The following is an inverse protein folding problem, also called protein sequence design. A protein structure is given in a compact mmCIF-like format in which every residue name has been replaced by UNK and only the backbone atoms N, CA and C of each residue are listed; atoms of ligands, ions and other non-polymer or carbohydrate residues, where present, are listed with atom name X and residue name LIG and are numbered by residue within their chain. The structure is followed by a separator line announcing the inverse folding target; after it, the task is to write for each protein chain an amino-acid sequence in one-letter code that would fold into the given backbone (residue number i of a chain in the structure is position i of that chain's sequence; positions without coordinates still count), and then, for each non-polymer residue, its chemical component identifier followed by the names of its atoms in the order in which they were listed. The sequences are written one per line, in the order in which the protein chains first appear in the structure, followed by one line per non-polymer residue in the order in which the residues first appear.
data_IF_832217550446
#
_entry.id   IF_832217550446
#
_cell.length_a   1.000
_cell.length_b   1.000
_cell.length_c   1.000
_cell.angle_alpha   90.00
_cell.angle_beta   90.00
_cell.angle_gamma   90.00
#
_symmetry.space_group_name_H-M   'P 1'
#
loop_
_entity.id
_entity.type
_entity.pdbx_description
1 polymer ?
#
# COMPACT_ATOMS: atom_id res chain seq x y z
N UNK A 1 -5.96 -21.04 -46.73
CA UNK A 1 -5.64 -19.74 -45.50
C UNK A 1 -4.50 -18.45 -45.96
N UNK A 2 -4.19 -18.35 -47.09
CA UNK A 2 -3.92 -17.41 -47.66
C UNK A 2 -4.89 -15.89 -47.95
N UNK A 3 -5.70 -16.45 -48.63
CA UNK A 3 -7.19 -15.79 -49.15
C UNK A 3 -8.22 -14.53 -48.08
N UNK A 4 -7.79 -15.34 -47.07
CA UNK A 4 -8.66 -14.09 -45.89
C UNK A 4 -8.03 -12.88 -45.29
N UNK A 5 -6.84 -12.90 -45.02
CA UNK A 5 -6.13 -11.73 -44.75
C UNK A 5 -5.55 -10.55 -45.80
N UNK A 6 -6.41 -11.07 -47.08
CA UNK A 6 -6.39 -9.87 -48.68
C UNK A 6 -7.85 -8.74 -48.35
N UNK A 7 -8.54 -10.12 -47.68
CA UNK A 7 -10.05 -9.23 -47.90
C UNK A 7 -10.20 -8.28 -46.75
N UNK A 8 -9.13 -8.24 -45.55
CA UNK A 8 -9.48 -7.64 -44.50
C UNK A 8 -8.69 -5.91 -44.46
N UNK A 9 -7.93 -6.33 -45.41
CA UNK A 9 -6.89 -5.32 -45.50
C UNK A 9 -7.41 -3.63 -46.82
N UNK A 10 -8.44 -4.12 -47.62
CA UNK A 10 -9.31 -3.82 -48.18
C UNK A 10 -10.88 -2.68 -47.65
N UNK A 11 -11.05 -3.64 -46.80
CA UNK A 11 -11.86 -2.77 -45.98
C UNK A 11 -11.71 -1.73 -45.34
N UNK A 12 -10.55 -1.39 -44.26
CA UNK A 12 -10.50 -0.91 -43.62
C UNK A 12 -9.82 0.67 -44.42
N UNK A 13 -9.30 0.36 -45.62
CA UNK A 13 -8.95 1.74 -46.69
C UNK A 13 -9.86 2.44 -47.13
N UNK A 14 -11.36 1.75 -46.80
CA UNK A 14 -12.44 2.96 -47.63
C UNK A 14 -12.89 3.82 -46.73
N UNK A 15 -12.94 3.46 -45.29
CA UNK A 15 -13.44 4.37 -43.75
C UNK A 15 -12.68 5.57 -43.68
N UNK A 16 -11.72 5.21 -44.30
CA UNK A 16 -10.53 6.19 -44.02
C UNK A 16 -10.53 8.02 -44.80
N UNK A 17 -11.62 7.74 -45.87
CA UNK A 17 -11.37 8.82 -46.87
C UNK A 17 -12.38 9.88 -46.86
N UNK A 18 -13.16 9.58 -45.65
CA UNK A 18 -14.73 10.98 -45.81
C UNK A 18 -14.62 11.62 -44.73
N UNK A 19 -13.79 11.83 -44.57
CA UNK A 19 -13.68 12.63 -43.19
C UNK A 19 -12.44 14.13 -43.25
N UNK A 20 -12.69 14.64 -44.35
CA UNK A 20 -11.63 15.45 -44.48
C UNK A 20 -12.34 16.80 -45.77
N UNK A 21 -14.03 16.93 -45.39
CA UNK A 21 -14.47 18.23 -45.94
C UNK A 21 -16.09 18.44 -45.08
N UNK A 22 -15.46 19.65 -44.37
CA UNK A 22 -16.50 20.68 -43.99
C UNK A 22 -15.78 21.26 -43.00
N UNK A 23 -14.97 22.49 -42.88
CA UNK A 23 -15.71 23.73 -43.67
C UNK A 23 -15.41 24.62 -42.65
N UNK A 24 -14.56 25.87 -43.20
CA UNK A 24 -13.73 26.97 -42.58
C UNK A 24 -14.90 27.61 -42.07
N UNK A 25 -15.80 28.32 -40.82
CA UNK A 25 -16.24 28.87 -40.48
C UNK A 25 -15.90 29.79 -39.13
N UNK A 26 -15.61 30.96 -39.62
CA UNK A 26 -15.15 31.88 -38.72
C UNK A 26 -15.73 32.56 -37.12
N UNK A 27 -14.96 32.86 -36.27
CA UNK A 27 -15.22 33.41 -34.88
C UNK A 27 -16.29 34.56 -34.76
N UNK A 28 -16.74 34.46 -33.31
CA UNK A 28 -16.00 35.15 -32.43
C UNK A 28 -16.23 34.68 -31.08
N UNK A 29 -14.70 35.16 -30.48
CA UNK A 29 -15.19 35.52 -28.80
C UNK A 29 -16.14 34.78 -27.65
N UNK A 30 -16.19 33.46 -27.09
CA UNK A 30 -16.63 33.44 -26.07
C UNK A 30 -16.09 32.96 -24.82
N UNK A 31 -15.69 33.28 -23.87
CA UNK A 31 -14.90 33.29 -22.62
C UNK A 31 -15.16 31.54 -22.45
N UNK A 32 -13.36 31.02 -22.33
CA UNK A 32 -13.54 29.86 -21.64
C UNK A 32 -14.89 29.65 -20.20
N UNK A 33 -15.32 28.75 -20.72
CA UNK A 33 -16.47 27.71 -20.01
C UNK A 33 -15.03 26.67 -19.37
N UNK A 34 -15.15 26.98 -17.91
CA UNK A 34 -14.90 26.07 -16.60
C UNK A 34 -15.04 24.88 -16.60
N UNK A 35 -13.79 24.50 -17.26
CA UNK A 35 -14.33 22.68 -17.26
C UNK A 35 -14.43 22.29 -16.23
N UNK A 36 -15.40 22.14 -15.38
CA UNK A 36 -15.88 21.78 -14.23
C UNK A 36 -16.19 20.02 -14.80
N UNK A 37 -14.33 19.66 -14.10
CA UNK A 37 -14.62 18.05 -14.28
C UNK A 37 -15.98 18.04 -13.40
N UNK A 38 -16.54 17.01 -14.22
CA UNK A 38 -17.58 16.11 -13.53
C UNK A 38 -16.88 15.21 -12.33
N UNK A 39 -17.03 15.74 -11.09
CA UNK A 39 -16.59 14.70 -10.09
C UNK A 39 -17.48 13.49 -10.19
N UNK A 40 -17.69 12.30 -10.67
CA UNK A 40 -17.92 11.28 -10.89
C UNK A 40 -17.66 10.66 -9.74
N UNK A 41 -18.64 11.22 -8.54
CA UNK A 41 -18.35 11.02 -7.03
C UNK A 41 -19.06 9.42 -7.10
N UNK A 42 -18.22 8.39 -6.81
CA UNK A 42 -18.55 7.76 -6.42
C UNK A 42 -19.29 7.07 -4.55
N UNK A 43 -20.34 7.05 -4.49
CA UNK A 43 -21.10 7.20 -3.27
C UNK A 43 -19.89 5.99 -2.17
N UNK A 44 -18.49 6.57 -1.99
CA UNK A 44 -17.68 5.69 -1.24
C UNK A 44 -17.05 6.54 -0.37
N UNK A 45 -17.27 6.21 0.80
CA UNK A 45 -17.35 4.75 1.45
C UNK A 45 -19.18 5.23 2.26
N UNK A 46 -20.25 4.56 1.97
CA UNK A 46 -21.28 4.08 2.91
C UNK A 46 -21.34 3.90 4.05
N UNK A 47 -20.65 3.22 4.13
CA UNK A 47 -20.60 2.41 5.83
C UNK A 47 -19.21 2.29 6.42
N UNK A 48 -18.77 1.54 7.42
CA UNK A 48 -17.85 1.31 7.97
C UNK A 48 -16.38 0.65 7.12
N UNK A 49 -15.32 1.25 7.55
CA UNK A 49 -14.08 0.53 6.89
C UNK A 49 -13.61 -0.18 7.76
N UNK A 50 -13.12 -1.36 7.63
CA UNK A 50 -11.86 -2.67 8.74
C UNK A 50 -10.81 -1.97 8.41
N UNK A 51 -9.78 -1.44 8.97
CA UNK A 51 -8.66 -1.36 8.92
C UNK A 51 -8.14 -2.78 9.42
N UNK A 52 -7.36 -3.40 9.27
CA UNK A 52 -6.65 -4.74 9.92
C UNK A 52 -5.35 -4.36 10.03
N UNK A 53 -4.81 -4.23 11.04
CA UNK A 53 -3.42 -4.33 12.15
C UNK A 53 -3.17 -6.06 12.14
N UNK A 54 -2.03 -6.21 11.68
CA UNK A 54 -1.45 -7.70 11.35
C UNK A 54 -0.63 -7.78 13.04
N UNK A 55 -0.42 -6.58 13.75
CA UNK A 55 0.41 -6.85 15.12
C UNK A 55 -0.49 -6.21 16.30
N UNK A 56 -0.03 -6.60 17.66
CA UNK A 56 -0.86 -6.33 18.50
C UNK A 56 -1.38 -5.43 19.08
N UNK A 57 -2.20 -5.05 19.73
CA UNK A 57 -2.65 -4.09 20.25
C UNK A 57 -1.76 -3.33 21.14
N UNK A 58 -1.65 -1.85 21.15
CA UNK A 58 -0.58 -0.92 21.71
C UNK A 58 0.63 -1.21 21.29
N UNK A 59 0.89 -1.82 20.53
CA UNK A 59 2.57 -1.54 19.29
C UNK A 59 2.36 -0.44 18.76
N UNK A 60 3.53 -0.32 18.25
CA UNK A 60 3.96 0.96 17.29
C UNK A 60 2.80 0.43 16.13
N UNK A 61 2.40 0.20 15.09
CA UNK A 61 1.60 -0.16 14.35
C UNK A 61 0.54 -0.01 14.44
N UNK A 62 0.30 -0.47 15.77
CA UNK A 62 -1.92 -0.45 15.97
C UNK A 62 -1.86 0.94 16.10
N UNK A 63 -0.98 1.94 17.51
CA UNK A 63 -1.10 3.37 17.70
C UNK A 63 -1.07 4.16 16.66
N UNK A 64 0.03 4.02 15.47
CA UNK A 64 -0.41 4.42 14.12
C UNK A 64 -1.73 4.76 13.26
N UNK A 65 -1.94 3.12 13.00
CA UNK A 65 -3.38 2.74 12.84
C UNK A 65 -4.40 3.65 12.98
N UNK A 66 -4.46 3.79 14.77
CA UNK A 66 -5.79 4.02 14.97
C UNK A 66 -5.77 5.77 15.10
N UNK A 67 -4.22 6.35 14.64
CA UNK A 67 -3.93 7.70 14.46
C UNK A 67 -4.11 8.36 13.35
N UNK A 68 -4.11 7.44 12.43
CA UNK A 68 -4.75 7.29 10.88
C UNK A 68 -6.06 7.21 10.67
N UNK A 69 -6.92 6.43 11.23
CA UNK A 69 -8.28 5.94 11.30
C UNK A 69 -9.22 7.38 11.91
N UNK A 70 -8.51 7.45 12.93
CA UNK A 70 -9.11 9.08 13.82
C UNK A 70 -9.23 9.92 12.17
N UNK A 71 -8.18 10.43 11.60
CA UNK A 71 -8.30 11.57 10.96
C UNK A 71 -8.68 11.20 9.38
N UNK A 72 -8.78 9.67 8.99
CA UNK A 72 -9.65 9.44 8.20
C UNK A 72 -11.14 9.83 7.91
N UNK A 73 -11.70 8.87 9.50
CA UNK A 73 -13.08 9.11 9.96
C UNK A 73 -13.47 10.77 9.42
N UNK A 74 -12.79 11.77 10.18
CA UNK A 74 -13.11 13.12 9.94
C UNK A 74 -13.10 13.66 8.33
N UNK A 75 -12.74 12.86 7.75
CA UNK A 75 -12.39 13.45 6.37
C UNK A 75 -13.32 12.53 5.43
N UNK A 76 -14.06 11.05 5.49
CA UNK A 76 -14.52 10.31 4.82
C UNK A 76 -15.98 10.64 5.54
N UNK A 77 -16.64 10.64 6.21
CA UNK A 77 -17.43 10.94 6.84
C UNK A 77 -17.96 9.57 7.75
N UNK A 78 -17.20 8.45 7.61
CA UNK A 78 -17.35 7.36 7.67
C UNK A 78 -16.62 6.42 8.79
N UNK A 79 -17.48 5.78 9.69
CA UNK A 79 -16.21 5.19 10.49
C UNK A 79 -14.98 4.26 10.64
N UNK A 80 -14.44 4.16 10.81
CA UNK A 80 -13.12 3.47 10.40
C UNK A 80 -12.44 2.44 11.91
N UNK A 81 -13.06 1.16 11.64
CA UNK A 81 -12.47 0.22 12.66
C UNK A 81 -11.14 -0.67 12.64
N UNK A 82 -10.60 -0.49 13.70
CA UNK A 82 -9.18 -0.93 13.67
C UNK A 82 -9.15 -2.03 14.14
N UNK A 83 -8.66 -2.98 13.76
CA UNK A 83 -8.95 -4.00 13.93
C UNK A 83 -7.78 -5.50 14.18
N UNK A 84 -6.70 -5.57 15.36
CA UNK A 84 -5.73 -6.64 15.31
C UNK A 84 -5.82 -8.14 15.25
N UNK A 85 -5.38 -8.66 14.41
CA UNK A 85 -5.13 -9.87 13.51
C UNK A 85 -3.91 -10.14 13.83
N UNK A 86 -3.22 -10.76 14.97
CA UNK A 86 -2.45 -10.96 14.97
C UNK A 86 -1.47 -12.70 14.80
N UNK A 87 -0.39 -13.18 14.42
CA UNK A 87 0.25 -14.14 14.35
C UNK A 87 1.21 -14.37 12.96
N UNK A 88 1.86 -15.33 13.21
CA UNK A 88 2.87 -16.07 12.05
C UNK A 88 3.29 -14.83 11.35
N UNK A 89 3.88 -13.94 12.40
CA UNK A 89 4.86 -12.57 11.82
C UNK A 89 3.90 -11.48 11.05
N UNK A 90 2.94 -11.61 11.03
CA UNK A 90 1.53 -10.81 10.68
C UNK A 90 1.21 -11.42 9.58
N UNK A 91 1.48 -12.43 9.17
CA UNK A 91 0.94 -12.91 7.96
C UNK A 91 -0.46 -13.42 7.80
N UNK A 92 -1.65 -14.07 9.41
CA UNK A 92 -2.39 -14.40 9.05
C UNK A 92 -3.48 -12.82 8.91
N UNK A 93 -3.02 -11.39 9.83
CA UNK A 93 -3.73 -10.63 9.21
C UNK A 93 -4.12 -10.00 8.33
N UNK A 94 -2.54 -10.02 7.07
CA UNK A 94 -2.40 -9.87 5.94
C UNK A 94 -3.28 -10.86 4.81
N UNK A 95 -2.71 -11.76 4.99
CA UNK A 95 -4.11 -12.98 4.39
C UNK A 95 -5.25 -12.87 4.27
N UNK A 96 -6.06 -12.71 5.82
CA UNK A 96 -7.41 -11.66 5.52
C UNK A 96 -7.63 -10.87 4.67
N UNK A 97 -6.66 -9.86 4.41
CA UNK A 97 -6.99 -8.62 3.67
C UNK A 97 -6.68 -8.99 2.10
N UNK A 98 -5.67 -10.29 1.72
CA UNK A 98 -5.57 -10.68 0.78
C UNK A 98 -7.19 -11.17 0.43
N UNK A 99 -7.57 -12.09 0.88
CA UNK A 99 -8.59 -12.95 0.54
C UNK A 99 -9.86 -11.85 0.84
N UNK A 100 -10.03 -10.35 1.20
CA UNK A 100 -11.23 -9.67 1.29
C UNK A 100 -11.90 -9.12 0.03
N UNK A 101 -12.80 -8.72 -0.46
CA UNK A 101 -13.57 -8.57 -1.17
C UNK A 101 -12.72 -7.09 -1.78
N UNK A 102 -12.30 -6.91 -3.28
CA UNK A 102 -11.78 -5.79 -3.35
C UNK A 102 -12.58 -4.52 -3.50
N UNK A 103 -13.10 -4.15 -2.40
CA UNK A 103 -14.23 -3.43 -2.38
C UNK A 103 -13.88 -1.87 -1.52
N UNK A 104 -12.45 -1.65 -1.26
CA UNK A 104 -12.03 -0.78 -0.51
C UNK A 104 -12.54 -0.76 0.84
N UNK A 105 -13.12 -1.60 1.40
CA UNK A 105 -14.40 -1.54 3.13
C UNK A 105 -12.94 -2.34 4.11
N UNK A 106 -12.33 -3.20 3.62
CA UNK A 106 -10.74 -3.93 4.61
C UNK A 106 -9.49 -3.58 3.57
N UNK A 107 -9.06 -2.92 4.39
CA UNK A 107 -7.53 -2.44 3.67
C UNK A 107 -6.64 -2.81 5.62
N UNK A 108 -5.38 -3.30 4.78
CA UNK A 108 -4.15 -3.39 5.40
C UNK A 108 -3.71 -2.32 5.78
N UNK A 109 -3.10 -1.99 7.24
CA UNK A 109 -2.13 -1.16 8.04
C UNK A 109 -0.93 -2.11 8.18
N UNK A 110 0.30 -1.85 7.53
CA UNK A 110 1.31 -2.85 8.14
C UNK A 110 2.42 -2.00 7.60
N UNK A 111 3.72 -2.65 7.95
CA UNK A 111 4.98 -2.45 7.13
C UNK A 111 6.17 -3.53 6.68
N UNK A 112 7.00 -3.04 6.26
CA UNK A 112 7.91 -4.08 5.43
C UNK A 112 8.16 -5.70 6.21
N UNK A 113 7.65 -5.94 7.30
CA UNK A 113 7.41 -7.57 7.46
C UNK A 113 6.92 -8.29 6.66
N UNK A 114 5.56 -7.62 5.64
CA UNK A 114 5.02 -8.00 4.73
C UNK A 114 5.75 -8.83 3.58
N UNK A 115 6.88 -8.01 2.99
CA UNK A 115 7.85 -8.60 2.48
C UNK A 115 9.10 -9.36 2.95
N UNK A 116 9.23 -8.98 4.33
CA UNK A 116 10.03 -10.25 5.13
C UNK A 116 9.30 -11.03 5.41
N UNK A 117 7.85 -11.81 5.37
CA UNK A 117 7.94 -12.77 5.49
C UNK A 117 7.73 -13.59 3.96
N UNK A 118 7.38 -12.65 2.85
CA UNK A 118 7.86 -13.45 1.71
C UNK A 118 8.87 -13.73 1.22
N UNK A 119 10.00 -13.06 2.10
CA UNK A 119 11.50 -13.00 1.68
C UNK A 119 11.68 -14.68 2.60
N UNK A 120 11.56 -14.56 3.67
CA UNK A 120 11.73 -16.01 4.39
C UNK A 120 10.78 -17.03 4.40
N UNK A 121 9.80 -16.90 3.40
CA UNK A 121 9.12 -18.40 3.33
C UNK A 121 7.80 -18.27 4.02
N UNK A 122 7.55 -17.58 4.71
CA UNK A 122 6.58 -17.28 6.35
C UNK A 122 5.09 -17.14 5.36
N UNK A 123 5.31 -16.64 4.12
CA UNK A 123 3.77 -16.36 3.00
C UNK A 123 4.62 -16.87 1.82
N UNK A 124 3.64 -16.56 0.84
CA UNK A 124 4.05 -16.98 -0.71
C UNK A 124 3.60 -15.42 -1.31
N UNK A 125 3.47 -14.52 -0.72
CA UNK A 125 3.09 -13.13 -1.14
C UNK A 125 3.72 -12.21 -0.24
N UNK A 126 4.05 -10.59 -1.16
CA UNK A 126 4.71 -9.68 -0.17
C UNK A 126 3.71 -8.71 -1.21
N UNK A 127 4.05 -7.07 -0.59
CA UNK A 127 3.20 -6.04 -1.20
C UNK A 127 2.60 -6.28 -2.48
N UNK A 128 3.13 -6.89 -3.44
CA UNK A 128 2.54 -7.51 -4.86
C UNK A 128 1.68 -7.98 -4.70
N UNK A 129 0.86 -8.51 -3.54
CA UNK A 129 -0.52 -9.13 -3.33
C UNK A 129 -1.93 -8.12 -3.55
N UNK A 130 -1.77 -6.53 -2.99
CA UNK A 130 -2.46 -5.53 -2.73
C UNK A 130 -2.08 -4.38 -3.76
N UNK A 131 -3.31 -3.50 -3.74
CA UNK A 131 -2.84 -2.31 -4.10
C UNK A 131 -2.66 -1.54 -3.28
N UNK A 132 -1.58 -0.62 -3.44
CA UNK A 132 -1.02 0.10 -2.61
C UNK A 132 -1.43 1.69 -2.41
N UNK A 133 -2.25 2.08 -1.88
CA UNK A 133 -3.09 3.41 -1.30
C UNK A 133 -1.72 4.42 -1.03
N UNK A 134 -1.25 4.53 0.08
CA UNK A 134 0.13 5.02 0.32
C UNK A 134 1.33 4.42 0.73
N UNK A 135 1.81 5.45 1.69
CA UNK A 135 3.60 5.27 2.44
C UNK A 135 3.09 6.47 3.50
N UNK A 136 2.46 6.20 4.34
CA UNK A 136 2.06 7.07 5.41
C UNK A 136 3.38 7.09 6.49
N UNK A 137 4.35 6.29 6.35
CA UNK A 137 5.76 6.51 7.23
C UNK A 137 7.12 6.33 6.56
N UNK A 138 8.12 6.39 7.47
CA UNK A 138 9.26 6.27 6.98
C UNK A 138 9.87 6.16 8.10
N UNK A 139 10.81 4.52 8.37
CA UNK A 139 11.66 4.47 9.71
C UNK A 139 12.64 5.45 9.25
N UNK A 140 13.77 5.94 10.04
CA UNK A 140 15.13 6.97 9.82
C UNK A 140 16.08 5.74 10.22
N UNK A 141 15.91 4.71 10.04
CA UNK A 141 17.30 3.31 10.64
C UNK A 141 16.75 2.41 11.83
N UNK A 142 17.12 1.37 11.98
CA UNK A 142 17.34 0.42 13.40
C UNK A 142 18.64 1.04 14.05
N UNK A 143 17.76 1.28 15.70
CA UNK A 143 18.79 1.55 16.50
C UNK A 143 19.20 -0.09 17.31
N UNK A 144 20.41 -0.28 17.68
CA UNK A 144 20.45 -0.86 18.73
C UNK A 144 21.04 -0.16 20.09
N UNK A 145 20.23 -0.91 21.30
CA UNK A 145 20.13 -0.29 22.50
C UNK A 145 20.08 -1.16 23.77
N UNK A 146 21.27 -0.80 24.42
CA UNK A 146 21.74 -1.20 25.52
C UNK A 146 21.49 -0.89 26.78
N UNK A 147 21.71 -1.03 27.67
CA UNK A 147 21.75 -0.81 29.16
C UNK A 147 22.76 0.55 29.32
N UNK A 148 22.39 1.03 29.50
CA UNK A 148 23.41 2.34 30.37
C UNK A 148 24.68 1.72 31.04
N UNK A 149 24.47 1.01 31.52
CA UNK A 149 25.79 -0.31 32.42
C UNK A 149 26.79 -0.91 31.73
N UNK A 150 26.28 -0.91 30.51
CA UNK A 150 26.68 -1.64 29.30
C UNK A 150 28.41 -1.83 29.26
N UNK A 151 29.22 -3.17 29.21
CA UNK A 151 30.30 -2.50 28.95
C UNK A 151 30.94 -2.30 27.82
N UNK A 152 30.64 -1.32 27.00
CA UNK A 152 30.36 -1.21 25.64
C UNK A 152 29.37 -0.13 25.11
N UNK A 153 30.24 0.76 24.56
CA UNK A 153 29.53 1.93 24.08
C UNK A 153 29.28 2.15 22.53
N UNK A 154 29.72 1.66 21.85
CA UNK A 154 29.85 1.52 20.26
C UNK A 154 29.52 0.29 19.96
N UNK A 155 29.37 0.18 19.01
CA UNK A 155 29.22 -1.04 17.53
C UNK A 155 30.57 -2.11 18.01
N UNK A 156 31.37 -1.44 17.34
CA UNK A 156 32.67 -2.08 17.54
C UNK A 156 33.36 -2.69 19.08
N UNK A 157 32.71 -2.21 19.77
CA UNK A 157 32.67 -2.63 21.32
C UNK A 157 32.30 -3.78 21.69
N UNK A 158 30.90 -3.63 21.08
CA UNK A 158 30.11 -4.54 21.51
C UNK A 158 29.91 -5.77 20.63
N UNK A 159 30.28 -5.92 19.50
CA UNK A 159 31.30 -6.87 18.20
C UNK A 159 32.51 -7.60 19.04
N UNK A 160 33.65 -6.94 19.54
CA UNK A 160 34.52 -7.83 20.33
C UNK A 160 34.27 -8.54 21.67
N UNK A 161 33.69 -7.47 22.56
CA UNK A 161 33.33 -8.44 23.65
C UNK A 161 32.50 -9.41 23.11
N UNK A 162 31.26 -8.99 22.57
CA UNK A 162 30.51 -10.16 22.06
C UNK A 162 31.78 -11.57 21.50
N UNK A 163 32.11 -11.48 20.73
CA UNK A 163 33.60 -12.45 20.18
C UNK A 163 34.40 -13.29 21.28
N UNK A 164 34.88 -12.01 22.48
CA UNK A 164 35.39 -12.66 23.24
C UNK A 164 34.41 -13.26 24.52
N UNK A 165 33.15 -13.19 24.58
CA UNK A 165 32.60 -13.49 25.62
C UNK A 165 31.46 -14.66 24.93
N UNK A 166 31.49 -15.53 24.08
CA UNK A 166 30.59 -15.95 23.64
C UNK A 166 29.35 -16.33 24.00
N UNK A 167 27.90 -15.85 23.67
CA UNK A 167 26.42 -17.04 24.14
C UNK A 167 26.21 -15.85 25.41
N UNK A 168 27.26 -14.77 26.00
CA UNK A 168 26.80 -13.72 27.21
C UNK A 168 26.15 -12.74 26.16
N UNK A 169 25.97 -12.44 25.49
CA UNK A 169 24.78 -11.48 24.83
C UNK A 169 24.51 -11.78 24.53
N UNK A 170 22.63 -11.31 25.20
CA UNK A 170 21.52 -11.92 24.56
C UNK A 170 20.81 -10.48 23.76
N UNK A 171 20.65 -10.82 22.75
CA UNK A 171 19.66 -9.73 21.43
C UNK A 171 17.97 -10.03 21.77
N UNK A 172 17.33 -9.09 22.00
CA UNK A 172 16.18 -9.41 21.88
C UNK A 172 15.46 -8.21 20.68
N UNK A 173 15.03 -9.08 19.80
CA UNK A 173 14.39 -8.33 18.48
C UNK A 173 13.36 -8.62 18.36
N UNK A 174 12.44 -7.50 17.74
CA UNK A 174 10.73 -7.10 17.68
C UNK A 174 10.68 -7.82 16.21
N UNK A 175 9.76 -8.80 15.51
CA UNK A 175 9.40 -9.67 14.53
C UNK A 175 8.29 -9.60 14.17
#
# INVERSE_FOLDING_TARGET
MKTWKKLFSLFCATVMMCSLLAGCGNSPDTPADDASSEDGGTDWPTKSINMIVPMGAGGDTDFNARTYAKYLEDVLGETVVVTNITGNGGALGSEEVKNASPDGYTCLFYHTCLNINQATGIADYGSEAFETVAVVGKSSGEAVVVRADAPYDTMEELIAYSQANPQTVKIAANT
#
